data_IF_666955655374
#
_entry.id   IF_666955655374
#
_cell.length_a   1.000
_cell.length_b   1.000
_cell.length_c   1.000
_cell.angle_alpha   90.00
_cell.angle_beta   90.00
_cell.angle_gamma   90.00
#
_symmetry.space_group_name_H-M   'P 1'
#
loop_
_entity.id
_entity.type
_entity.pdbx_description
1 polymer ?
#
# COMPACT_ATOMS: atom_id res chain seq x y z
N UNK A 1 -2.53 -10.20 17.28
CA UNK A 1 -1.26 -10.15 18.01
C UNK A 1 -0.04 -10.89 17.34
N UNK A 2 1.45 -10.24 17.91
CA UNK A 2 2.40 -10.50 17.04
C UNK A 2 2.73 -10.38 16.25
N UNK A 3 2.97 -8.72 15.66
CA UNK A 3 2.83 -8.15 14.49
C UNK A 3 4.29 -6.94 14.75
N UNK A 4 4.64 -6.19 13.89
CA UNK A 4 5.52 -5.27 13.99
C UNK A 4 5.21 -3.92 13.98
N UNK A 5 3.53 -4.36 13.76
CA UNK A 5 3.17 -2.74 13.97
C UNK A 5 2.53 -2.15 15.61
N UNK A 6 2.85 -2.97 16.36
CA UNK A 6 2.98 -2.39 17.46
C UNK A 6 4.22 -1.99 18.15
N UNK A 7 5.37 -1.82 17.41
CA UNK A 7 6.58 -0.87 17.52
C UNK A 7 6.88 0.04 17.33
N UNK A 8 7.91 0.86 17.71
CA UNK A 8 8.36 2.37 16.72
C UNK A 8 9.73 2.05 17.01
N UNK A 9 10.55 2.68 15.80
CA UNK A 9 11.99 3.39 16.37
C UNK A 9 12.03 4.07 17.74
N UNK A 10 13.38 3.29 18.24
CA UNK A 10 14.17 2.41 17.85
C UNK A 10 14.12 1.19 18.14
N UNK A 11 12.85 0.49 18.55
CA UNK A 11 12.99 -1.25 18.98
C UNK A 11 12.52 -1.87 17.30
N UNK A 12 11.80 -1.35 16.63
CA UNK A 12 11.22 -1.88 15.67
C UNK A 12 12.64 -2.09 14.52
N UNK A 13 13.57 -1.07 14.45
CA UNK A 13 14.61 -1.25 13.68
C UNK A 13 15.67 -2.73 13.95
N UNK A 14 15.75 -2.59 15.17
CA UNK A 14 16.64 -3.78 15.94
C UNK A 14 16.13 -4.77 15.47
N UNK A 15 14.39 -5.60 16.03
CA UNK A 15 13.69 -6.57 15.48
C UNK A 15 13.83 -6.94 14.07
N UNK A 16 13.79 -6.05 13.41
CA UNK A 16 13.64 -6.43 11.77
C UNK A 16 15.09 -6.35 11.01
N UNK A 17 15.91 -6.47 11.92
CA UNK A 17 17.27 -6.86 11.13
C UNK A 17 17.11 -7.99 10.28
N UNK A 18 17.49 -7.99 8.88
CA UNK A 18 18.02 -8.81 8.39
C UNK A 18 19.05 -10.33 8.32
N UNK A 19 19.68 -9.63 9.34
CA UNK A 19 20.71 -10.25 10.46
C UNK A 19 20.37 -11.27 11.65
N UNK A 20 19.02 -10.69 11.91
CA UNK A 20 18.85 -11.02 13.46
C UNK A 20 19.06 -12.75 13.56
N UNK A 21 19.22 -12.86 14.57
CA UNK A 21 19.58 -14.37 15.21
C UNK A 21 18.72 -14.45 16.63
N UNK A 22 18.43 -15.55 16.79
CA UNK A 22 18.34 -16.43 18.02
C UNK A 22 18.75 -15.74 19.15
N UNK A 23 19.81 -15.36 19.19
CA UNK A 23 20.85 -15.25 20.52
C UNK A 23 20.29 -13.34 20.58
N UNK A 24 19.89 -13.01 19.22
CA UNK A 24 19.75 -11.46 18.87
C UNK A 24 18.08 -10.96 19.55
N UNK A 25 17.45 -12.17 18.92
CA UNK A 25 15.69 -11.85 19.68
C UNK A 25 16.09 -12.63 21.33
N UNK A 26 16.74 -13.29 22.08
CA UNK A 26 16.94 -13.62 23.55
C UNK A 26 17.36 -12.06 24.15
N UNK A 27 18.42 -11.44 23.49
CA UNK A 27 18.91 -10.42 23.84
C UNK A 27 17.98 -8.71 23.91
N UNK A 28 16.90 -8.76 22.92
CA UNK A 28 16.14 -7.87 22.91
C UNK A 28 14.89 -8.29 23.72
N UNK A 29 14.59 -9.35 23.91
CA UNK A 29 13.53 -9.70 24.72
C UNK A 29 14.44 -9.08 26.20
N UNK A 30 15.24 -9.77 26.52
CA UNK A 30 15.75 -8.63 27.87
C UNK A 30 16.03 -7.40 28.01
N UNK A 31 16.41 -6.86 26.77
CA UNK A 31 16.31 -5.33 26.64
C UNK A 31 14.77 -4.74 27.03
N UNK A 32 14.12 -5.45 26.42
CA UNK A 32 12.23 -4.99 26.75
C UNK A 32 11.96 -5.35 28.26
N UNK A 33 12.09 -6.40 28.70
CA UNK A 33 12.04 -6.58 30.04
C UNK A 33 12.85 -5.37 31.18
N UNK A 34 14.19 -4.82 30.74
CA UNK A 34 15.03 -3.52 31.59
C UNK A 34 14.11 -2.98 31.08
N UNK A 35 13.64 -2.28 30.29
CA UNK A 35 12.82 -1.01 29.93
C UNK A 35 12.07 -0.79 30.38
N UNK A 36 11.10 -2.06 30.62
CA UNK A 36 9.57 -2.18 31.17
C UNK A 36 10.21 -1.17 32.70
N UNK A 37 10.83 -1.77 32.49
CA UNK A 37 11.33 -1.71 34.74
C UNK A 37 11.63 -0.67 34.94
N UNK A 38 12.19 -0.21 33.74
CA UNK A 38 12.97 1.44 33.95
C UNK A 38 12.49 2.70 33.65
N UNK A 39 11.06 2.37 33.14
CA UNK A 39 10.42 3.30 32.68
C UNK A 39 10.52 4.10 31.27
N UNK A 40 11.59 3.68 30.27
CA UNK A 40 11.64 4.13 29.53
C UNK A 40 11.38 3.50 28.24
N UNK A 41 9.98 2.46 28.13
CA UNK A 41 9.55 1.68 27.00
C UNK A 41 9.46 2.64 25.93
N UNK A 42 8.32 3.65 26.40
CA UNK A 42 8.11 4.49 25.26
C UNK A 42 9.28 5.00 24.13
N UNK A 43 10.22 5.46 24.74
CA UNK A 43 11.28 6.30 24.57
C UNK A 43 12.20 4.89 23.31
N UNK A 44 12.38 3.88 24.42
CA UNK A 44 12.88 2.87 23.73
C UNK A 44 11.96 2.00 21.98
N UNK A 45 10.68 2.69 22.27
CA UNK A 45 9.96 2.26 20.91
C UNK A 45 8.86 1.36 21.66
N UNK A 46 9.13 0.63 22.64
CA UNK A 46 7.70 -0.59 22.99
C UNK A 46 6.44 0.21 23.14
N UNK A 47 5.88 -0.53 23.00
CA UNK A 47 3.85 -0.36 22.95
C UNK A 47 3.92 -0.06 24.35
N UNK A 48 3.17 1.14 24.68
CA UNK A 48 2.95 1.90 25.98
C UNK A 48 2.08 1.11 26.67
N UNK A 49 2.24 0.96 28.33
CA UNK A 49 1.13 0.04 29.33
C UNK A 49 -0.05 0.93 28.91
N UNK A 50 -0.51 1.56 28.18
CA UNK A 50 -2.02 2.57 28.58
C UNK A 50 -2.96 1.41 28.38
N UNK A 51 -3.19 -0.20 28.61
CA UNK A 51 -4.00 -0.87 28.25
C UNK A 51 -4.19 -1.55 29.75
N UNK A 52 -4.20 -1.13 30.72
CA UNK A 52 -4.15 -2.09 32.05
C UNK A 52 -5.55 -2.87 31.98
N UNK A 53 -6.26 -2.53 31.02
CA UNK A 53 -7.88 -2.93 30.86
C UNK A 53 -8.28 -3.42 29.50
N UNK A 54 -7.00 -3.83 29.18
CA UNK A 54 -7.62 -4.58 27.70
C UNK A 54 -6.81 -5.87 27.28
N UNK A 55 -7.26 -6.84 26.67
CA UNK A 55 -6.38 -7.67 26.05
C UNK A 55 -4.92 -7.80 25.35
N UNK A 56 -5.14 -6.29 24.63
CA UNK A 56 -3.96 -6.08 24.21
C UNK A 56 -2.72 -5.33 25.12
N UNK A 57 -2.27 -6.25 26.08
CA UNK A 57 -1.25 -5.48 26.89
C UNK A 57 0.01 -5.60 26.29
N UNK A 58 0.60 -4.50 26.46
CA UNK A 58 2.04 -4.50 26.01
C UNK A 58 3.07 -5.36 25.79
N UNK A 59 3.39 -5.92 27.08
CA UNK A 59 4.15 -7.16 27.38
C UNK A 59 3.64 -8.65 26.45
N UNK A 60 2.28 -9.18 26.26
CA UNK A 60 1.83 -10.10 25.65
C UNK A 60 2.22 -9.99 24.13
N UNK A 61 1.53 -8.56 23.67
CA UNK A 61 1.76 -8.63 22.30
C UNK A 61 3.27 -9.13 21.84
N UNK A 62 4.23 -8.24 22.54
CA UNK A 62 6.23 -8.03 22.51
C UNK A 62 6.46 -9.75 22.42
N UNK A 63 5.35 -10.09 23.47
CA UNK A 63 5.99 -11.88 23.37
C UNK A 63 5.52 -12.49 22.85
N UNK A 64 4.77 -12.10 21.91
CA UNK A 64 3.71 -13.04 21.18
C UNK A 64 4.73 -12.50 19.43
N UNK A 65 4.83 -11.26 19.53
CA UNK A 65 5.84 -10.88 18.33
C UNK A 65 7.41 -11.84 18.24
N UNK A 66 7.60 -11.83 19.55
CA UNK A 66 9.02 -12.83 19.35
C UNK A 66 8.74 -14.39 18.90
N UNK A 67 7.70 -14.82 19.59
CA UNK A 67 7.56 -15.94 18.94
C UNK A 67 6.96 -16.33 17.57
N UNK A 68 6.57 -15.15 16.58
CA UNK A 68 6.65 -15.31 15.29
C UNK A 68 8.05 -14.98 14.71
N UNK A 69 8.85 -14.17 15.32
CA UNK A 69 9.65 -13.80 14.82
C UNK A 69 11.47 -15.46 14.93
N UNK A 70 10.83 -16.14 15.95
CA UNK A 70 11.44 -17.28 16.66
C UNK A 70 10.90 -18.69 15.79
N UNK A 71 9.89 -18.86 15.56
CA UNK A 71 9.62 -19.32 14.41
C UNK A 71 10.10 -19.66 13.06
N UNK A 72 10.19 -18.14 12.48
CA UNK A 72 10.96 -17.71 11.34
C UNK A 72 12.22 -18.46 11.25
N UNK A 73 12.64 -17.63 12.43
CA UNK A 73 14.15 -18.40 12.51
C UNK A 73 14.56 -20.05 12.38
N UNK A 74 13.78 -20.57 13.18
CA UNK A 74 13.94 -22.03 13.40
C UNK A 74 13.48 -22.38 12.18
N UNK A 75 12.46 -22.22 11.30
CA UNK A 75 11.90 -22.72 9.44
C UNK A 75 12.99 -22.13 9.01
N UNK A 76 13.83 -21.49 8.98
CA UNK A 76 15.24 -21.27 8.58
C UNK A 76 16.42 -22.50 9.03
N UNK A 77 16.68 -22.30 10.24
CA UNK A 77 17.37 -23.27 10.48
C UNK A 77 17.24 -24.37 10.05
N UNK A 78 15.72 -25.45 9.77
CA UNK A 78 15.41 -26.61 9.19
C UNK A 78 15.59 -26.44 7.85
N UNK A 79 16.42 -25.39 7.14
CA UNK A 79 16.23 -25.74 5.43
C UNK A 79 18.17 -25.15 5.68
N UNK A 80 18.30 -24.66 6.28
CA UNK A 80 19.91 -24.37 5.76
C UNK A 80 21.06 -25.07 6.58
N UNK A 81 20.66 -25.57 7.56
CA UNK A 81 21.74 -26.58 8.08
C UNK A 81 21.52 -28.12 7.32
N UNK A 82 21.09 -28.44 6.29
CA UNK A 82 21.43 -29.31 5.16
C UNK A 82 19.74 -30.25 5.72
N UNK A 83 19.20 -30.57 6.74
CA UNK A 83 17.81 -30.74 7.47
C UNK A 83 16.83 -30.54 6.62
N UNK A 84 17.02 -30.26 5.13
CA UNK A 84 15.95 -30.11 4.48
C UNK A 84 15.41 -31.63 3.54
N UNK A 85 16.12 -32.21 4.35
CA UNK A 85 15.60 -33.70 4.24
C UNK A 85 14.57 -34.39 4.86
N UNK A 86 14.54 -33.60 6.20
CA UNK A 86 13.42 -34.20 7.02
C UNK A 86 12.53 -33.79 7.12
N UNK A 87 11.84 -32.85 6.43
CA UNK A 87 10.94 -32.52 6.15
C UNK A 87 9.97 -31.41 6.73
N UNK A 88 10.52 -30.62 7.73
CA UNK A 88 10.04 -30.55 8.94
C UNK A 88 9.51 -28.86 8.62
N UNK A 89 8.39 -28.79 9.08
CA UNK A 89 7.68 -27.08 8.66
C UNK A 89 7.77 -26.88 10.04
N UNK A 90 8.14 -25.42 10.31
CA UNK A 90 7.57 -24.83 11.55
C UNK A 90 7.04 -23.63 11.85
N UNK A 91 5.47 -23.41 12.24
CA UNK A 91 5.05 -22.17 11.51
C UNK A 91 4.18 -21.59 13.16
N UNK A 92 3.64 -20.14 12.96
CA UNK A 92 3.15 -19.81 14.33
C UNK A 92 2.17 -19.74 13.55
N UNK A 93 0.56 -19.89 14.76
CA UNK A 93 -0.70 -19.56 14.34
C UNK A 93 -1.17 -18.44 15.82
N UNK A 94 -2.10 -17.77 15.19
CA UNK A 94 -3.29 -17.06 15.91
C UNK A 94 -4.59 -17.90 15.57
N UNK A 95 -5.01 -18.76 16.89
CA UNK A 95 -6.39 -19.55 17.31
C UNK A 95 -7.51 -18.88 17.34
N UNK A 96 -7.04 -17.37 17.20
CA UNK A 96 -8.42 -16.30 17.70
C UNK A 96 -8.83 -16.07 19.57
N UNK A 97 -9.91 -14.99 19.29
CA UNK A 97 -10.16 -15.31 21.00
C UNK A 97 -11.40 -15.99 20.70
N UNK A 98 -10.68 -16.49 22.25
CA UNK A 98 -11.18 -18.26 22.67
C UNK A 98 -12.04 -18.22 23.94
N UNK A 99 -13.14 -18.91 23.89
CA UNK A 99 -13.71 -19.21 25.61
C UNK A 99 -13.03 -19.81 26.46
N UNK A 100 -11.89 -19.25 27.35
CA UNK A 100 -10.91 -20.17 28.25
C UNK A 100 -10.75 -19.34 28.91
N UNK A 101 -10.18 -19.64 30.13
CA UNK A 101 -10.01 -19.18 31.59
C UNK A 101 -9.26 -17.60 30.89
N UNK A 102 -8.22 -17.59 29.69
CA UNK A 102 -7.30 -17.05 29.35
C UNK A 102 -8.11 -15.76 28.69
N UNK A 103 -9.16 -16.40 27.20
CA UNK A 103 -9.95 -15.38 27.00
C UNK A 103 -11.71 -14.90 27.66
N UNK A 104 -11.86 -15.25 28.74
CA UNK A 104 -12.80 -15.11 29.33
C UNK A 104 -14.73 -15.32 28.60
N UNK A 105 -15.20 -15.58 29.33
CA UNK A 105 -16.58 -15.69 28.85
C UNK A 105 -17.42 -14.74 27.53
N UNK A 106 -16.99 -13.86 27.02
CA UNK A 106 -17.28 -13.24 26.03
C UNK A 106 -16.76 -13.30 24.69
N UNK A 107 -15.44 -14.29 25.21
CA UNK A 107 -15.19 -14.10 23.83
C UNK A 107 -15.73 -15.47 22.52
N UNK A 108 -15.47 -14.83 21.23
CA UNK A 108 -16.17 -15.28 20.41
C UNK A 108 -16.44 -17.01 19.94
N UNK A 109 -14.94 -17.58 20.04
CA UNK A 109 -14.97 -18.85 19.33
C UNK A 109 -14.94 -20.06 20.65
N UNK A 110 -15.30 -21.52 20.56
CA UNK A 110 -15.03 -22.18 20.93
C UNK A 110 -13.44 -22.61 21.23
N UNK A 111 -13.26 -23.35 22.39
CA UNK A 111 -12.00 -24.19 22.01
C UNK A 111 -11.68 -24.96 20.97
N UNK A 112 -12.63 -25.31 20.32
CA UNK A 112 -12.63 -26.73 19.52
C UNK A 112 -12.65 -25.86 18.12
N UNK A 113 -13.36 -24.67 17.81
CA UNK A 113 -13.10 -24.14 16.49
C UNK A 113 -11.62 -23.25 16.89
N UNK A 114 -11.07 -22.75 17.71
CA UNK A 114 -9.51 -22.29 18.16
C UNK A 114 -8.51 -22.66 17.76
N UNK A 115 -8.91 -24.42 17.45
CA UNK A 115 -8.04 -25.52 17.86
C UNK A 115 -7.53 -25.75 16.23
N UNK A 116 -8.76 -25.39 15.65
CA UNK A 116 -8.72 -26.12 14.12
C UNK A 116 -7.40 -25.11 13.43
N UNK A 117 -6.62 -24.45 13.66
CA UNK A 117 -5.81 -24.11 12.98
C UNK A 117 -4.20 -24.67 13.01
N UNK A 118 -4.23 -24.66 14.22
CA UNK A 118 -3.02 -25.35 15.22
C UNK A 118 -3.25 -27.44 14.54
N UNK A 119 -4.16 -27.46 14.72
CA UNK A 119 -4.40 -29.33 14.35
C UNK A 119 -4.32 -29.36 12.86
N UNK A 120 -4.26 -28.46 11.88
CA UNK A 120 -4.45 -28.14 10.54
C UNK A 120 -2.99 -28.08 10.68
N UNK A 121 -2.16 -26.94 10.83
CA UNK A 121 -0.36 -27.41 10.70
C UNK A 121 -0.01 -28.46 11.16
N UNK A 122 -0.41 -29.01 12.14
CA UNK A 122 0.50 -30.55 12.96
C UNK A 122 -0.05 -31.52 11.72
N UNK A 123 -0.86 -31.42 10.89
CA UNK A 123 -0.96 -32.48 10.29
C UNK A 123 -1.44 -32.11 8.63
N UNK A 124 -0.30 -31.62 8.35
CA UNK A 124 0.08 -31.15 6.74
C UNK A 124 0.60 -32.32 6.61
N UNK A 125 0.08 -32.42 5.24
CA UNK A 125 0.23 -33.52 4.40
C UNK A 125 1.90 -34.12 4.50
N UNK A 126 2.25 -35.17 4.24
CA UNK A 126 3.68 -35.10 3.66
C UNK A 126 4.37 -34.83 2.39
N UNK A 127 5.43 -34.57 2.41
CA UNK A 127 6.04 -33.83 1.20
C UNK A 127 5.27 -32.71 0.78
N UNK A 128 4.48 -31.58 1.90
CA UNK A 128 4.47 -30.38 1.82
C UNK A 128 5.42 -29.30 2.00
N UNK A 129 5.57 -28.88 1.45
CA UNK A 129 6.91 -27.92 1.28
C UNK A 129 6.10 -26.00 1.54
N UNK A 130 4.87 -26.04 1.55
CA UNK A 130 4.47 -24.32 2.45
C UNK A 130 2.96 -24.62 3.17
N UNK A 131 2.62 -24.24 4.51
CA UNK A 131 3.47 -22.86 4.62
C UNK A 131 4.88 -23.48 5.73
N UNK A 132 5.78 -22.65 5.64
CA UNK A 132 7.18 -22.62 6.46
C UNK A 132 7.45 -21.00 6.83
N UNK A 133 7.74 -21.05 7.81
CA UNK A 133 8.14 -19.91 8.53
C UNK A 133 6.99 -18.79 8.52
N UNK A 134 5.88 -19.31 8.25
CA UNK A 134 4.35 -18.81 8.28
C UNK A 134 3.55 -18.17 9.08
N UNK A 135 2.97 -17.08 9.41
CA UNK A 135 1.81 -16.86 10.65
C UNK A 135 0.35 -17.10 10.31
N UNK A 136 -0.06 -18.36 10.45
CA UNK A 136 -1.13 -18.33 9.87
C UNK A 136 -2.56 -18.13 11.36
N UNK A 137 -3.95 -17.30 10.23
CA UNK A 137 -4.90 -17.55 11.18
C UNK A 137 -6.14 -18.20 9.91
N UNK A 138 -7.30 -18.88 11.11
CA UNK A 138 -8.07 -19.33 10.10
C UNK A 138 -7.58 -20.42 9.00
N UNK A 139 -6.56 -20.79 9.07
CA UNK A 139 -5.79 -21.60 8.05
C UNK A 139 -5.16 -20.90 7.07
N UNK A 140 -5.53 -19.53 6.58
CA UNK A 140 -4.72 -18.52 6.07
C UNK A 140 -3.69 -17.99 6.32
N UNK A 141 -2.46 -18.01 5.18
CA UNK A 141 -1.22 -17.04 5.81
C UNK A 141 -1.67 -15.39 6.14
N UNK A 142 -0.96 -15.30 7.25
CA UNK A 142 -0.83 -13.72 7.29
C UNK A 142 -0.35 -12.81 6.77
N UNK A 143 -0.21 -12.07 6.30
CA UNK A 143 1.06 -11.22 5.72
C UNK A 143 1.67 -10.74 6.88
N UNK A 144 3.28 -10.82 6.87
CA UNK A 144 4.30 -10.45 8.09
C UNK A 144 5.40 -9.92 7.75
N UNK A 145 5.24 -8.39 7.68
CA UNK A 145 6.53 -7.93 6.64
C UNK A 145 7.43 -7.38 7.78
N UNK A 146 8.93 -7.69 7.55
CA UNK A 146 9.83 -7.32 8.73
C UNK A 146 9.64 -5.26 9.07
N UNK A 147 9.51 -4.94 8.15
CA UNK A 147 9.64 -3.72 7.84
C UNK A 147 8.67 -2.80 7.57
N UNK A 148 7.85 -1.45 8.04
CA UNK A 148 6.64 -1.50 7.58
C UNK A 148 7.17 -0.20 6.84
N UNK A 149 7.61 0.40 6.24
CA UNK A 149 8.24 1.19 5.29
C UNK A 149 9.82 1.12 4.78
N UNK A 150 9.93 0.81 2.98
CA UNK A 150 10.63 0.20 2.76
C UNK A 150 11.34 0.90 1.37
N UNK A 151 12.54 1.53 0.98
CA UNK A 151 12.13 1.85 -0.49
C UNK A 151 12.93 0.59 -1.04
N UNK A 152 12.38 0.36 -2.42
CA UNK A 152 12.61 -0.74 -3.47
C UNK A 152 13.01 -0.20 -4.66
N UNK A 153 14.00 -0.11 -5.21
CA UNK A 153 14.70 0.28 -6.58
C UNK A 153 14.54 -0.23 -7.18
N UNK A 154 14.52 0.04 -8.75
CA UNK A 154 14.46 -0.90 -9.52
C UNK A 154 13.67 -1.42 -9.78
N UNK A 155 12.48 -1.96 -9.61
CA UNK A 155 11.27 -3.47 -9.38
C UNK A 155 10.93 -3.09 -10.84
N UNK A 156 10.70 -3.94 -10.85
CA UNK A 156 10.65 -5.04 -12.37
C UNK A 156 9.07 -4.38 -12.68
N UNK A 157 8.78 -4.12 -13.90
CA UNK A 157 7.46 -4.25 -14.53
C UNK A 157 7.79 -4.93 -15.65
N UNK A 158 6.56 -4.72 -16.97
CA UNK A 158 6.68 -5.23 -17.78
C UNK A 158 7.83 -5.23 -18.63
N UNK A 159 8.13 -6.06 -19.69
CA UNK A 159 9.35 -6.21 -20.18
C UNK A 159 10.17 -4.71 -20.59
N UNK A 160 11.32 -4.35 -19.82
CA UNK A 160 12.05 -3.51 -20.47
C UNK A 160 11.68 -1.95 -19.05
N UNK A 161 10.83 -2.00 -18.73
CA UNK A 161 10.47 -1.41 -17.51
C UNK A 161 10.39 -1.51 -15.93
N UNK A 162 11.06 -0.33 -15.27
CA UNK A 162 11.40 -0.70 -13.77
C UNK A 162 10.91 1.09 -13.26
N UNK A 163 10.56 0.35 -11.88
CA UNK A 163 10.11 1.94 -11.19
C UNK A 163 10.60 1.71 -10.09
N UNK A 164 11.46 2.50 -9.08
CA UNK A 164 11.51 2.61 -7.89
C UNK A 164 9.98 2.97 -7.18
N UNK A 165 9.78 2.24 -5.94
CA UNK A 165 8.79 1.65 -5.45
C UNK A 165 8.76 2.25 -3.84
N UNK A 166 8.17 2.64 -2.96
CA UNK A 166 8.49 2.85 -1.12
C UNK A 166 7.22 2.65 -0.79
N UNK A 167 7.11 0.92 -0.50
CA UNK A 167 6.82 0.05 0.25
C UNK A 167 6.12 1.11 1.86
N UNK A 168 4.51 1.33 2.18
CA UNK A 168 4.83 1.53 3.47
C UNK A 168 3.05 0.71 3.99
N UNK A 169 3.49 -0.74 5.12
CA UNK A 169 2.64 -1.26 5.25
C UNK A 169 2.69 -2.06 6.32
N UNK A 170 1.71 -2.67 7.03
CA UNK A 170 2.36 -3.95 8.09
C UNK A 170 1.60 -5.18 7.97
N UNK A 171 0.00 -4.80 8.05
CA UNK A 171 -0.90 -5.67 8.16
C UNK A 171 -2.01 -5.11 6.83
N UNK A 172 -1.95 -6.06 5.99
CA UNK A 172 -3.10 -5.26 4.89
C UNK A 172 -4.23 -6.02 4.57
N UNK A 173 -4.89 -5.97 3.68
CA UNK A 173 -6.38 -6.77 3.57
C UNK A 173 -6.48 -6.23 1.88
N UNK A 174 -5.75 -5.35 1.56
CA UNK A 174 -5.71 -3.91 0.01
C UNK A 174 -4.50 -3.80 -0.39
N UNK A 175 -4.53 -3.24 -1.29
CA UNK A 175 -3.33 -2.74 -1.89
C UNK A 175 -3.60 -1.39 -2.57
N UNK A 176 -2.87 -0.18 -1.87
CA UNK A 176 -2.97 1.05 -2.36
C UNK A 176 -2.04 1.24 -3.23
N UNK A 177 -2.14 1.70 -4.30
CA UNK A 177 -1.51 2.19 -4.96
C UNK A 177 -1.18 4.04 -5.67
N UNK A 178 -0.19 4.55 -5.31
CA UNK A 178 -0.33 6.20 -5.35
C UNK A 178 0.99 6.11 -6.30
N UNK A 179 0.49 6.99 -7.30
CA UNK A 179 1.12 7.89 -8.41
C UNK A 179 1.11 9.50 -7.69
N UNK A 180 2.32 9.70 -7.30
CA UNK A 180 2.84 11.07 -6.69
C UNK A 180 2.61 12.78 -8.24
N UNK A 181 2.66 13.50 -7.07
CA UNK A 181 3.03 15.17 -8.13
C UNK A 181 3.85 15.43 -8.31
N UNK A 182 3.72 16.61 -8.94
CA UNK A 182 5.23 17.25 -9.29
C UNK A 182 5.85 17.68 -7.79
N UNK A 183 7.04 17.84 -7.96
CA UNK A 183 7.78 18.56 -6.44
C UNK A 183 8.45 17.49 -5.51
N UNK A 184 7.66 16.49 -5.72
CA UNK A 184 7.56 15.18 -4.93
C UNK A 184 8.96 14.52 -5.41
N UNK A 185 9.64 14.12 -4.60
CA UNK A 185 10.82 13.05 -4.89
C UNK A 185 11.28 12.86 -3.44
N UNK A 186 12.31 11.73 -3.27
CA UNK A 186 12.89 11.73 -2.15
C UNK A 186 13.87 12.47 -1.25
N UNK A 187 13.37 12.13 0.30
CA UNK A 187 13.93 13.85 0.75
C UNK A 187 14.84 14.47 0.44
N UNK A 188 16.24 13.66 0.05
CA UNK A 188 17.61 13.93 -0.21
C UNK A 188 17.88 14.43 -1.35
N UNK A 189 17.13 14.18 -2.10
CA UNK A 189 16.73 15.02 -3.38
C UNK A 189 16.24 16.32 -3.00
N UNK A 190 15.18 16.47 -2.63
CA UNK A 190 14.40 17.77 -2.47
C UNK A 190 14.91 18.68 -1.27
N UNK A 191 15.53 18.45 -0.20
CA UNK A 191 16.69 19.03 0.24
C UNK A 191 17.60 19.64 -0.95
N UNK A 192 18.27 19.09 -1.58
CA UNK A 192 19.28 19.56 -2.28
C UNK A 192 18.86 20.74 -3.19
N UNK A 193 17.63 20.70 -3.70
CA UNK A 193 16.77 21.42 -4.61
C UNK A 193 16.75 22.79 -4.07
N UNK A 194 17.21 23.83 -5.03
CA UNK A 194 16.88 25.40 -4.23
C UNK A 194 15.43 25.51 -3.90
N UNK A 195 14.44 25.42 -4.59
CA UNK A 195 12.97 25.81 -4.55
C UNK A 195 12.29 24.51 -3.51
N UNK A 196 12.93 23.02 -4.22
CA UNK A 196 12.13 22.01 -3.60
C UNK A 196 11.59 21.70 -2.02
N UNK A 197 13.16 22.21 -1.71
CA UNK A 197 13.20 22.10 -0.50
C UNK A 197 11.95 22.94 0.88
N UNK A 198 11.57 24.06 0.50
CA UNK A 198 10.17 24.16 0.85
C UNK A 198 9.20 23.20 1.05
N UNK A 199 9.06 22.03 0.41
CA UNK A 199 7.80 21.04 0.13
C UNK A 199 8.51 19.96 0.59
N UNK A 200 9.67 19.98 1.50
CA UNK A 200 10.17 18.82 2.18
C UNK A 200 9.05 17.86 2.73
N UNK A 201 8.22 18.45 3.53
CA UNK A 201 7.25 17.70 4.57
C UNK A 201 6.27 16.66 3.58
N UNK A 202 6.14 16.61 1.87
CA UNK A 202 5.75 16.15 1.39
C UNK A 202 6.27 14.89 0.47
N UNK A 203 7.56 15.04 0.94
CA UNK A 203 8.13 13.77 0.18
C UNK A 203 7.94 12.63 -0.21
N UNK A 204 8.36 11.54 -0.78
CA UNK A 204 7.81 10.64 -0.97
C UNK A 204 7.25 9.59 0.04
N UNK A 205 8.15 9.53 1.23
CA UNK A 205 8.03 8.65 2.65
C UNK A 205 7.24 9.34 3.37
N UNK A 206 7.20 10.62 3.53
CA UNK A 206 6.50 11.14 4.41
C UNK A 206 4.96 10.62 3.90
N UNK A 207 4.61 11.18 2.56
CA UNK A 207 3.41 10.79 2.23
C UNK A 207 3.13 9.30 2.24
N UNK A 208 4.09 8.30 1.88
CA UNK A 208 3.63 6.82 1.90
C UNK A 208 3.09 6.70 3.58
N UNK A 209 3.86 7.61 4.56
CA UNK A 209 3.53 7.44 5.76
C UNK A 209 1.70 7.81 6.02
N UNK A 210 1.86 8.89 5.53
CA UNK A 210 0.37 9.62 5.44
C UNK A 210 -1.28 8.95 4.74
N UNK A 211 -0.78 8.21 3.74
CA UNK A 211 -1.56 7.37 2.88
C UNK A 211 -1.85 6.13 4.29
N UNK A 212 -0.98 5.57 4.91
CA UNK A 212 -0.86 4.25 5.85
C UNK A 212 -1.69 4.74 6.48
N UNK A 213 -1.44 5.64 7.09
CA UNK A 213 -2.85 6.48 8.17
C UNK A 213 -4.53 6.49 7.81
N UNK A 214 -4.61 6.66 6.39
CA UNK A 214 -5.57 7.76 5.74
C UNK A 214 -6.65 5.91 4.77
N UNK A 215 -5.39 5.28 4.93
CA UNK A 215 -5.75 3.92 4.52
C UNK A 215 -5.62 2.70 5.27
N UNK A 216 -5.72 2.68 6.47
CA UNK A 216 -5.52 1.79 7.41
C UNK A 216 -5.54 0.11 7.01
N UNK A 217 -4.59 -0.40 7.21
CA UNK A 217 -4.61 -2.43 7.28
C UNK A 217 -4.66 -2.19 5.74
N UNK A 218 -3.85 -1.74 5.07
CA UNK A 218 -3.48 -1.46 3.54
C UNK A 218 -1.77 -1.63 3.42
N UNK A 219 -1.84 -1.89 2.29
CA UNK A 219 -0.14 -2.25 1.58
C UNK A 219 -0.32 -1.36 0.92
N UNK A 220 0.52 0.55 1.14
CA UNK A 220 0.46 1.18 0.40
C UNK A 220 1.97 1.10 -0.35
N UNK A 221 2.35 1.61 -1.98
CA UNK A 221 3.08 1.30 -3.30
C UNK A 221 3.10 3.05 -3.47
N UNK A 222 4.18 3.80 -2.91
CA UNK A 222 4.15 5.04 -3.39
C UNK A 222 5.15 4.82 -4.93
N UNK A 223 4.31 4.82 -6.15
CA UNK A 223 5.26 4.67 -7.09
C UNK A 223 6.10 5.75 -7.65
N UNK A 224 7.40 5.68 -7.88
CA UNK A 224 7.79 6.48 -8.05
C UNK A 224 8.29 7.17 -9.48
N UNK A 225 7.95 8.09 -10.09
CA UNK A 225 7.84 8.68 -11.46
C UNK A 225 9.45 8.23 -12.12
N UNK A 226 9.47 7.70 -13.32
CA UNK A 226 10.33 7.29 -14.03
C UNK A 226 11.64 8.40 -14.15
N UNK A 227 11.35 9.72 -14.37
CA UNK A 227 12.05 10.61 -14.48
C UNK A 227 11.63 11.88 -13.65
N UNK A 228 12.08 12.56 -13.54
CA UNK A 228 11.89 14.23 -12.77
C UNK A 228 12.86 15.23 -13.38
N UNK A 229 12.03 15.95 -14.42
CA UNK A 229 12.22 16.93 -15.21
C UNK A 229 12.68 18.11 -14.42
N UNK A 230 13.86 19.08 -14.53
CA UNK A 230 14.45 19.96 -14.13
C UNK A 230 14.47 19.64 -12.16
N UNK A 231 14.01 18.21 -11.48
CA UNK A 231 14.23 17.31 -10.06
C UNK A 231 12.41 18.64 -9.70
N UNK A 232 12.01 18.48 -10.72
CA UNK A 232 10.13 18.89 -9.88
C UNK A 232 9.67 18.39 -10.74
N UNK A 233 9.48 18.48 -12.37
CA UNK A 233 8.10 18.11 -13.42
C UNK A 233 8.32 16.30 -13.00
N UNK A 234 7.33 15.96 -12.59
CA UNK A 234 7.21 13.99 -12.57
C UNK A 234 6.95 13.79 -13.99
N UNK A 235 7.64 12.74 -14.47
CA UNK A 235 7.47 12.12 -15.84
C UNK A 235 7.26 10.49 -15.81
N UNK A 236 6.34 9.85 -16.13
CA UNK A 236 5.89 8.63 -16.00
C UNK A 236 5.81 7.79 -17.16
N UNK A 237 7.07 7.96 -18.09
CA UNK A 237 7.52 7.58 -19.17
C UNK A 237 6.93 5.61 -19.11
N UNK A 238 7.11 5.07 -18.24
CA UNK A 238 7.01 3.37 -18.00
C UNK A 238 5.47 3.63 -18.14
N UNK A 239 4.45 4.23 -18.48
CA UNK A 239 2.56 4.13 -17.47
C UNK A 239 2.46 5.11 -18.81
N UNK A 240 2.73 6.21 -19.45
CA UNK A 240 1.92 7.06 -20.59
C UNK A 240 3.13 7.85 -21.52
N UNK A 241 3.10 7.65 -22.37
CA UNK A 241 4.38 8.76 -22.93
C UNK A 241 4.04 10.24 -22.94
N UNK A 242 5.30 10.94 -22.63
CA UNK A 242 5.35 12.31 -22.20
C UNK A 242 5.88 13.27 -23.21
N UNK A 243 5.74 14.14 -23.27
CA UNK A 243 6.85 15.30 -23.86
C UNK A 243 8.13 15.55 -22.49
N UNK A 244 8.96 16.44 -23.32
CA UNK A 244 9.61 16.35 -22.09
C UNK A 244 9.57 17.19 -21.11
N UNK A 245 8.25 17.74 -21.12
CA UNK A 245 8.14 18.85 -19.87
C UNK A 245 7.07 18.11 -19.09
N UNK A 246 6.87 16.77 -18.89
CA UNK A 246 5.96 15.64 -18.69
C UNK A 246 4.47 15.97 -19.44
N UNK A 247 3.76 16.65 -20.37
CA UNK A 247 2.72 16.81 -20.96
C UNK A 247 1.95 15.10 -21.13
N UNK A 248 1.43 14.79 -20.73
CA UNK A 248 0.98 13.45 -21.33
C UNK A 248 0.27 13.47 -23.27
N UNK A 249 0.48 12.37 -23.47
CA UNK A 249 -0.07 11.48 -24.90
C UNK A 249 -0.55 10.54 -24.42
N UNK A 250 -1.93 10.35 -24.11
CA UNK A 250 -2.53 9.63 -23.80
C UNK A 250 -3.80 8.20 -25.17
N UNK A 251 -2.43 7.16 -25.21
CA UNK A 251 -3.50 5.73 -26.51
C UNK A 251 -3.61 4.76 -25.85
N UNK A 252 -4.19 3.23 -26.27
CA UNK A 252 -4.82 3.04 -25.33
C UNK A 252 -3.76 1.48 -25.54
N UNK A 253 -2.50 1.47 -26.45
CA UNK A 253 -1.12 0.45 -26.60
C UNK A 253 0.19 0.85 -25.54
N UNK A 254 -0.13 1.78 -25.01
CA UNK A 254 1.30 1.94 -23.97
C UNK A 254 1.80 1.09 -22.82
N UNK A 255 0.55 -0.70 -22.57
CA UNK A 255 0.52 -1.19 -21.34
C UNK A 255 0.82 -0.89 -20.09
N UNK A 256 0.42 0.28 -19.66
CA UNK A 256 0.62 0.64 -18.47
C UNK A 256 -0.23 -0.25 -17.26
N UNK A 257 -1.35 -1.16 -17.58
CA UNK A 257 -1.73 -2.46 -17.02
C UNK A 257 -0.85 -3.38 -16.87
N UNK A 258 -0.49 -3.62 -17.73
CA UNK A 258 0.58 -4.87 -17.82
C UNK A 258 2.19 -4.40 -16.64
N UNK A 259 2.68 -3.38 -16.92
CA UNK A 259 3.24 -2.79 -16.29
C UNK A 259 3.20 -2.61 -14.71
N UNK A 260 2.00 -2.44 -14.42
CA UNK A 260 1.55 -1.86 -12.96
C UNK A 260 0.80 -3.47 -12.27
N UNK A 261 0.63 -4.53 -12.98
CA UNK A 261 0.68 -5.58 -12.73
C UNK A 261 1.74 -6.20 -12.36
N UNK A 262 2.86 -6.36 -13.44
CA UNK A 262 4.03 -6.31 -13.16
C UNK A 262 4.62 -6.11 -11.99
N UNK A 263 4.78 -4.88 -11.65
CA UNK A 263 5.15 -4.19 -10.68
C UNK A 263 5.01 -4.39 -9.23
N UNK A 264 3.78 -4.39 -9.08
CA UNK A 264 2.65 -4.94 -7.96
C UNK A 264 3.78 -5.90 -7.59
N UNK A 265 3.36 -7.12 -8.63
CA UNK A 265 3.80 -8.92 -8.14
C UNK A 265 5.19 -8.81 -7.98
N UNK A 266 6.43 -7.94 -8.50
CA UNK A 266 7.47 -7.62 -8.05
C UNK A 266 7.69 -7.11 -6.76
N UNK A 267 7.08 -5.89 -6.74
CA UNK A 267 7.13 -5.18 -5.19
C UNK A 267 6.85 -6.43 -4.34
N UNK A 268 5.50 -6.67 -3.91
CA UNK A 268 4.99 -7.87 -3.26
C UNK A 268 6.09 -9.12 -3.12
N UNK A 269 6.25 -9.54 -3.83
CA UNK A 269 7.45 -10.42 -3.80
C UNK A 269 8.88 -10.50 -3.38
N UNK A 270 9.39 -8.87 -3.46
CA UNK A 270 9.87 -8.10 -2.42
C UNK A 270 10.31 -8.00 -0.92
N UNK A 271 8.84 -7.58 -1.30
CA UNK A 271 8.30 -7.14 0.46
C UNK A 271 8.29 -8.14 1.64
N UNK A 272 7.55 -9.27 1.04
CA UNK A 272 7.23 -10.35 1.34
C UNK A 272 8.46 -11.58 1.62
N UNK A 273 9.13 -11.05 1.03
CA UNK A 273 10.41 -12.27 0.58
C UNK A 273 9.83 -13.69 -0.04
N UNK A 274 8.99 -13.73 -0.71
CA UNK A 274 8.35 -14.84 -1.30
C UNK A 274 9.82 -14.97 -2.68
N UNK A 275 9.97 -16.72 -2.61
CA UNK A 275 10.49 -17.22 -3.96
C UNK A 275 9.38 -16.98 -5.15
N UNK A 276 10.35 -17.57 -6.47
CA UNK A 276 10.01 -17.57 -7.55
C UNK A 276 8.48 -18.30 -7.80
N UNK A 277 8.25 -19.43 -6.94
CA UNK A 277 7.43 -20.70 -6.97
C UNK A 277 6.08 -20.80 -5.58
N UNK A 278 6.73 -19.39 -4.86
CA UNK A 278 5.96 -18.96 -3.67
C UNK A 278 4.26 -18.09 -4.09
N UNK A 279 3.31 -18.90 -3.46
CA UNK A 279 2.10 -18.40 -3.79
C UNK A 279 2.11 -17.02 -3.16
N UNK A 280 1.68 -16.04 -3.82
CA UNK A 280 1.23 -14.81 -3.28
C UNK A 280 -0.06 -14.57 -2.32
N UNK A 281 -0.08 -14.46 -0.99
CA UNK A 281 -1.01 -14.66 -0.39
C UNK A 281 -1.82 -12.80 -0.50
N UNK A 282 -0.92 -12.08 -1.31
CA UNK A 282 -2.59 -11.21 -1.44
C UNK A 282 -2.66 -10.75 -2.80
N UNK A 283 -2.68 -11.92 -3.87
CA UNK A 283 -3.26 -12.01 -5.33
C UNK A 283 -4.53 -11.59 -5.32
N UNK A 284 -5.16 -12.01 -3.87
CA UNK A 284 -6.90 -11.94 -4.32
C UNK A 284 -7.08 -10.33 -3.98
N UNK A 285 -6.04 -9.35 -3.49
CA UNK A 285 -6.04 -8.42 -2.24
C UNK A 285 -6.84 -6.99 -3.57
N UNK A 286 -7.96 -6.67 -2.88
CA UNK A 286 -8.48 -5.57 -3.82
C UNK A 286 -7.22 -4.32 -4.06
N UNK A 287 -7.56 -3.24 -5.02
CA UNK A 287 -6.76 -2.41 -5.44
C UNK A 287 -7.13 -1.36 -5.30
N UNK A 288 -6.50 -0.21 -4.75
CA UNK A 288 -7.06 1.21 -4.76
C UNK A 288 -6.07 1.74 -5.43
N UNK A 289 -6.47 2.48 -6.27
CA UNK A 289 -5.45 3.49 -7.22
C UNK A 289 -5.57 4.97 -6.42
N UNK A 290 -4.68 5.49 -6.78
CA UNK A 290 -4.51 7.22 -5.97
C UNK A 290 -3.61 7.68 -7.27
N UNK A 291 -4.29 8.92 -7.77
CA UNK A 291 -3.58 9.38 -8.73
C UNK A 291 -3.14 11.00 -7.81
N UNK A 292 -1.83 11.60 -7.53
CA UNK A 292 -2.59 13.20 -6.86
C UNK A 292 -1.65 14.44 -8.16
N UNK A 293 -2.31 15.19 -8.23
CA UNK A 293 -1.79 16.03 -9.12
C UNK A 293 -1.32 15.67 -10.29
N UNK A 294 0.12 15.87 -11.02
CA UNK A 294 0.36 15.12 -12.29
C UNK A 294 0.15 13.65 -12.54
N UNK A 295 0.26 12.57 -11.23
CA UNK A 295 0.07 11.37 -11.33
C UNK A 295 -1.20 10.68 -11.26
N UNK A 296 -2.59 11.96 -11.87
CA UNK A 296 -3.49 12.04 -12.54
C UNK A 296 -3.06 11.05 -13.71
N UNK A 297 -2.25 11.37 -14.63
CA UNK A 297 -2.02 11.18 -15.84
C UNK A 297 -1.65 9.51 -15.76
N UNK A 298 -1.28 8.66 -15.34
CA UNK A 298 -1.11 7.74 -15.06
C UNK A 298 -2.74 6.69 -15.00
N UNK A 299 -3.54 7.34 -13.53
CA UNK A 299 -5.03 6.93 -13.69
C UNK A 299 -5.93 7.08 -15.41
N UNK A 300 -5.55 8.35 -15.90
CA UNK A 300 -5.92 8.62 -16.93
C UNK A 300 -5.76 7.58 -17.99
N UNK A 301 -4.44 7.21 -18.11
CA UNK A 301 -3.45 6.34 -19.34
C UNK A 301 -4.41 4.92 -18.95
N UNK A 302 -4.51 4.51 -17.58
CA UNK A 302 -5.63 3.08 -17.32
C UNK A 302 -6.57 3.49 -17.71
N UNK A 303 -7.41 4.38 -18.00
CA UNK A 303 -8.73 4.30 -18.57
C UNK A 303 -8.84 4.27 -20.08
N UNK A 304 -7.93 4.35 -20.56
CA UNK A 304 -7.67 4.27 -22.19
C UNK A 304 -7.72 2.90 -22.09
N UNK A 305 -6.87 2.28 -21.24
CA UNK A 305 -6.41 0.54 -21.09
C UNK A 305 -7.34 0.19 -20.85
N UNK A 306 -8.41 0.27 -20.05
CA UNK A 306 -9.44 -0.59 -19.47
C UNK A 306 -10.34 -1.05 -20.64
N UNK A 307 -11.02 0.29 -21.41
CA UNK A 307 -11.09 0.33 -22.71
C UNK A 307 -11.33 -0.82 -23.35
N UNK A 308 -10.13 -1.07 -24.00
CA UNK A 308 -9.61 -1.82 -25.16
C UNK A 308 -8.84 -3.14 -24.57
N UNK A 309 -8.46 -3.77 -23.48
CA UNK A 309 -8.67 -4.60 -22.06
C UNK A 309 -10.01 -5.44 -22.54
N UNK A 310 -11.21 -4.71 -21.83
CA UNK A 310 -12.59 -5.47 -22.07
C UNK A 310 -12.76 -5.52 -23.60
N UNK A 311 -12.70 -5.21 -24.03
CA UNK A 311 -13.33 -5.56 -25.90
C UNK A 311 -12.23 -6.56 -26.19
N UNK A 312 -10.88 -6.90 -26.12
CA UNK A 312 -10.02 -7.75 -26.70
C UNK A 312 -10.11 -9.43 -25.83
N UNK A 313 -11.11 -8.85 -24.58
CA UNK A 313 -10.83 -10.30 -23.87
C UNK A 313 -9.59 -10.70 -23.42
N UNK A 314 -8.83 -10.31 -22.84
CA UNK A 314 -7.37 -10.46 -22.41
C UNK A 314 -7.69 -10.97 -21.25
N UNK A 315 -8.11 -12.46 -20.62
CA UNK A 315 -8.57 -12.83 -20.30
C UNK A 315 -7.46 -12.48 -18.43
N UNK A 316 -6.35 -12.77 -18.70
CA UNK A 316 -5.11 -12.53 -17.74
C UNK A 316 -5.24 -10.79 -17.26
N UNK A 317 -5.49 -9.98 -17.88
CA UNK A 317 -5.17 -8.59 -17.76
C UNK A 317 -6.97 -8.04 -17.18
N UNK A 318 -8.01 -8.90 -17.34
CA UNK A 318 -9.33 -8.92 -16.87
C UNK A 318 -9.35 -8.94 -15.51
N UNK A 319 -8.56 -10.43 -14.97
CA UNK A 319 -8.88 -10.73 -13.36
C UNK A 319 -7.81 -9.48 -12.67
N UNK A 320 -7.12 -8.75 -13.31
CA UNK A 320 -6.42 -8.06 -12.22
C UNK A 320 -7.11 -6.61 -12.73
N UNK A 321 -7.72 -6.01 -13.33
CA UNK A 321 -8.77 -4.85 -13.43
C UNK A 321 -9.61 -5.45 -12.72
N UNK A 322 -10.54 -6.59 -12.64
CA UNK A 322 -11.63 -7.09 -11.12
C UNK A 322 -11.06 -6.81 -9.96
N UNK A 323 -9.67 -6.66 -9.66
CA UNK A 323 -8.97 -6.10 -8.30
C UNK A 323 -9.52 -4.75 -8.12
N UNK A 324 -9.18 -3.79 -9.43
CA UNK A 324 -9.53 -2.61 -9.04
C UNK A 324 -10.49 -2.01 -8.22
N UNK A 325 -11.38 -2.50 -7.00
CA UNK A 325 -12.06 -1.70 -6.45
C UNK A 325 -12.30 -0.26 -6.19
N UNK A 326 -11.34 0.67 -6.40
CA UNK A 326 -11.61 2.05 -6.60
C UNK A 326 -10.59 2.52 -6.89
N UNK A 327 -10.69 4.30 -7.30
CA UNK A 327 -10.07 4.70 -8.25
C UNK A 327 -9.80 6.57 -7.77
N UNK A 328 -9.02 7.04 -7.28
CA UNK A 328 -9.19 7.90 -6.53
C UNK A 328 -7.83 9.14 -7.23
N UNK A 329 -8.82 10.17 -8.04
CA UNK A 329 -8.17 11.67 -8.35
C UNK A 329 -7.75 12.33 -7.51
N UNK A 330 -7.03 12.71 -6.98
CA UNK A 330 -6.44 13.71 -5.99
C UNK A 330 -5.92 15.05 -6.90
N UNK A 331 -7.35 16.28 -7.28
CA UNK A 331 -6.42 17.42 -7.65
C UNK A 331 -5.92 17.53 -9.37
N UNK A 332 -6.44 16.47 -9.77
CA UNK A 332 -5.66 16.35 -11.46
C UNK A 332 -5.67 17.36 -11.94
N UNK A 333 -4.18 17.64 -12.61
CA UNK A 333 -3.85 18.55 -13.60
C UNK A 333 -2.47 18.71 -14.20
N UNK A 334 -2.41 19.03 -15.15
CA UNK A 334 -0.85 19.39 -15.72
C UNK A 334 -0.60 20.64 -16.23
N UNK A 335 0.59 21.06 -17.18
CA UNK A 335 1.12 22.50 -17.65
C UNK A 335 0.95 21.97 -19.45
N UNK A 336 -0.13 21.34 -19.71
CA UNK A 336 -0.88 20.73 -21.00
C UNK A 336 -1.88 21.87 -21.76
N UNK A 337 -2.48 21.51 -22.32
CA UNK A 337 -3.72 22.03 -22.91
C UNK A 337 -5.35 21.44 -22.94
N UNK A 338 -5.06 20.14 -22.82
CA UNK A 338 -6.02 19.10 -22.54
C UNK A 338 -6.05 17.89 -22.29
N UNK A 339 -6.53 16.97 -21.72
CA UNK A 339 -6.44 15.79 -20.86
C UNK A 339 -6.30 15.59 -19.77
N UNK A 340 -6.18 16.54 -18.72
CA UNK A 340 -6.42 16.10 -17.17
C UNK A 340 -7.58 15.48 -16.47
N UNK A 341 -8.58 15.25 -17.36
CA UNK A 341 -9.87 14.49 -17.28
C UNK A 341 -10.25 14.05 -18.70
N UNK A 342 -10.46 12.86 -18.31
CA UNK A 342 -10.98 12.01 -19.53
C UNK A 342 -12.23 12.43 -19.97
N UNK A 343 -12.26 12.46 -21.04
CA UNK A 343 -13.54 12.92 -21.40
C UNK A 343 -14.16 12.46 -22.84
N UNK A 344 -13.75 11.16 -22.89
CA UNK A 344 -14.45 10.46 -23.81
C UNK A 344 -15.62 9.22 -23.56
N UNK A 345 -16.56 9.35 -24.07
CA UNK A 345 -18.07 8.77 -23.25
C UNK A 345 -17.80 7.22 -23.36
N UNK A 346 -16.69 6.61 -24.45
CA UNK A 346 -16.75 5.15 -24.57
C UNK A 346 -15.83 4.80 -23.68
N UNK A 347 -14.82 5.10 -23.30
CA UNK A 347 -13.44 5.17 -22.51
C UNK A 347 -14.49 5.43 -20.24
N UNK A 348 -15.15 6.11 -20.61
CA UNK A 348 -15.39 6.63 -18.82
C UNK A 348 -16.93 5.47 -19.34
N UNK A 349 -17.84 4.98 -20.14
CA UNK A 349 -18.57 3.90 -19.88
C UNK A 349 -17.83 3.14 -19.62
N UNK A 350 -17.12 2.45 -20.19
CA UNK A 350 -15.87 0.92 -19.84
C UNK A 350 -15.05 1.43 -18.38
N UNK A 351 -15.18 2.45 -17.68
CA UNK A 351 -14.79 2.90 -16.67
C UNK A 351 -16.26 2.30 -15.59
N UNK A 352 -17.33 3.15 -15.89
CA UNK A 352 -18.32 3.13 -15.12
C UNK A 352 -19.08 1.76 -14.93
N UNK A 353 -18.54 0.79 -15.81
CA UNK A 353 -19.45 -0.67 -15.93
C UNK A 353 -18.20 -1.38 -14.74
N UNK A 354 -16.96 -1.23 -14.96
CA UNK A 354 -15.71 -2.11 -14.21
C UNK A 354 -15.23 -1.32 -12.87
N UNK A 355 -15.17 0.04 -12.73
CA UNK A 355 -14.46 0.15 -11.59
C UNK A 355 -16.18 0.52 -10.60
N UNK A 356 -16.21 -0.14 -9.19
CA UNK A 356 -17.15 -0.26 -8.53
C UNK A 356 -16.99 0.97 -7.74
N UNK A 357 -15.95 2.33 -7.52
CA UNK A 357 -16.01 3.15 -6.75
C UNK A 357 -14.66 4.06 -7.60
N UNK A 358 -15.81 5.55 -7.71
CA UNK A 358 -15.02 6.32 -8.40
C UNK A 358 -14.86 7.55 -7.31
N UNK A 359 -13.97 7.96 -7.11
CA UNK A 359 -13.90 8.92 -6.27
C UNK A 359 -12.78 10.42 -6.58
N UNK A 360 -13.27 11.69 -6.55
CA UNK A 360 -12.82 12.92 -7.08
C UNK A 360 -12.67 14.33 -6.22
N UNK A 361 -11.26 14.41 -5.72
CA UNK A 361 -10.68 15.27 -4.73
C UNK A 361 -10.49 16.19 -5.27
N UNK A 362 -11.01 17.70 -5.03
CA UNK A 362 -10.42 19.04 -5.90
C UNK A 362 -9.71 19.79 -4.59
N UNK A 363 -9.34 20.59 -5.41
CA UNK A 363 -9.00 22.12 -4.80
C UNK A 363 -9.70 23.32 -5.65
N UNK A 364 -8.97 24.52 -5.10
CA UNK A 364 -9.43 25.93 -6.01
C UNK A 364 -7.59 25.76 -6.85
N UNK A 365 -6.70 25.25 -6.37
CA UNK A 365 -5.55 25.30 -7.26
C UNK A 365 -5.64 24.80 -8.81
N UNK A 366 -5.95 23.76 -9.17
CA UNK A 366 -6.41 23.36 -10.40
C UNK A 366 -8.15 23.80 -11.33
N UNK A 367 -9.00 23.46 -10.34
CA UNK A 367 -10.28 23.82 -11.07
C UNK A 367 -10.70 25.23 -11.12
N UNK A 368 -10.11 25.92 -10.54
CA UNK A 368 -10.32 27.42 -10.60
C UNK A 368 -8.63 28.32 -11.46
N UNK A 369 -8.11 27.74 -11.59
CA UNK A 369 -7.22 28.34 -12.31
C UNK A 369 -7.20 28.59 -13.75
N UNK A 370 -6.96 30.36 -13.24
CA UNK A 370 -7.22 31.36 -14.81
C UNK A 370 -6.64 31.25 -16.14
N UNK A 371 -5.73 30.43 -15.63
CA UNK A 371 -4.79 29.98 -17.11
C UNK A 371 -4.96 28.82 -17.51
N UNK A 372 -5.50 27.93 -16.73
CA UNK A 372 -6.08 26.78 -17.36
C UNK A 372 -7.30 26.61 -16.97
N UNK A 373 -8.31 26.92 -17.23
CA UNK A 373 -10.13 27.31 -16.69
C UNK A 373 -10.24 25.64 -17.60
N UNK A 374 -9.83 25.25 -18.67
CA UNK A 374 -9.96 24.26 -19.59
C UNK A 374 -10.07 22.71 -18.57
N UNK A 375 -9.40 22.83 -17.49
CA UNK A 375 -9.24 21.47 -15.84
C UNK A 375 -10.65 21.58 -15.35
N UNK A 376 -10.95 22.78 -15.26
CA UNK A 376 -12.35 22.58 -14.37
C UNK A 376 -13.69 22.54 -15.26
N UNK A 377 -13.03 22.29 -16.54
CA UNK A 377 -14.47 22.36 -17.64
C UNK A 377 -14.35 20.77 -18.44
N UNK A 378 -13.18 20.02 -17.99
CA UNK A 378 -12.76 18.98 -18.81
C UNK A 378 -13.79 17.56 -17.00
N UNK A 379 -13.21 18.45 -15.71
CA UNK A 379 -13.56 17.54 -14.44
C UNK A 379 -14.94 17.80 -14.30
N UNK A 380 -15.41 19.28 -14.93
CA UNK A 380 -16.99 19.17 -14.85
C UNK A 380 -17.71 18.16 -15.44
N UNK A 381 -17.07 17.63 -17.02
CA UNK A 381 -17.59 17.18 -18.02
C UNK A 381 -17.71 15.83 -17.60
N UNK A 382 -16.47 15.16 -17.29
CA UNK A 382 -16.06 13.67 -16.46
C UNK A 382 -16.76 12.88 -15.55
N UNK A 383 -17.23 14.35 -14.67
CA UNK A 383 -18.52 14.16 -13.39
C UNK A 383 -19.72 13.59 -13.95
N UNK A 384 -20.01 14.44 -15.22
CA UNK A 384 -21.43 14.42 -15.67
C UNK A 384 -21.52 13.15 -16.48
N UNK A 385 -20.57 12.79 -17.48
CA UNK A 385 -20.52 11.65 -18.21
C UNK A 385 -20.79 10.24 -16.90
N UNK A 386 -19.39 9.81 -16.15
CA UNK A 386 -19.88 8.80 -15.12
C UNK A 386 -21.29 9.14 -14.03
N UNK A 387 -21.69 9.94 -14.18
CA UNK A 387 -23.22 10.07 -12.98
C UNK A 387 -24.20 9.17 -14.28
N UNK A 388 -24.35 10.31 -15.41
CA UNK A 388 -24.72 10.01 -16.24
C UNK A 388 -25.04 7.88 -16.76
N UNK A 389 -24.21 7.69 -16.82
CA UNK A 389 -23.74 6.06 -16.72
C UNK A 389 -23.60 5.29 -15.91
N UNK A 390 -24.71 5.90 -14.53
CA UNK A 390 -24.93 5.50 -13.43
C UNK A 390 -23.56 4.90 -12.52
N UNK A 391 -22.39 5.55 -12.84
CA UNK A 391 -21.20 5.38 -11.60
C UNK A 391 -21.51 5.52 -10.19
N UNK A 392 -20.74 4.24 -8.92
CA UNK A 392 -20.55 5.24 -8.65
C UNK A 392 -19.64 6.07 -8.11
N UNK A 393 -20.09 7.38 -8.30
CA UNK A 393 -19.05 8.75 -8.71
C UNK A 393 -19.28 9.45 -7.40
N UNK A 394 -18.33 10.13 -6.15
CA UNK A 394 -18.69 10.58 -5.44
C UNK A 394 -17.73 11.94 -5.60
N UNK A 395 -17.91 13.26 -5.38
CA UNK A 395 -16.70 14.26 -5.72
C UNK A 395 -16.84 15.54 -4.67
N UNK A 396 -16.06 16.07 -4.00
CA UNK A 396 -15.45 16.79 -3.23
C UNK A 396 -15.06 18.03 -3.40
N UNK A 397 -15.39 19.21 -3.35
CA UNK A 397 -14.60 20.02 -3.12
C UNK A 397 -13.78 21.03 -1.91
N UNK A 398 -12.06 20.98 -1.82
CA UNK A 398 -11.77 21.40 -0.51
C UNK A 398 -11.39 22.40 -0.26
N UNK A 399 -11.45 23.12 1.09
CA UNK A 399 -10.97 24.28 0.87
C UNK A 399 -11.84 25.20 -0.13
N UNK A 400 -12.60 25.20 -0.52
CA UNK A 400 -13.50 26.07 -1.59
C UNK A 400 -13.61 27.75 -1.25
N UNK A 401 -13.86 28.02 0.09
CA UNK A 401 -13.95 29.13 0.37
C UNK A 401 -12.52 29.75 0.74
N UNK A 402 -11.08 29.05 0.50
CA UNK A 402 -10.24 29.92 -0.05
C UNK A 402 -9.72 29.86 -1.18
N UNK A 403 -8.86 30.63 -1.94
CA UNK A 403 -8.34 30.74 -3.64
C UNK A 403 -7.78 29.85 -3.50
N UNK A 404 -7.04 29.66 -5.14
CA UNK A 404 -5.83 28.83 -5.46
C UNK A 404 -4.72 29.10 -4.82
N UNK A 405 -4.11 27.72 -4.00
CA UNK A 405 -3.09 27.70 -3.20
C UNK A 405 -2.69 26.74 -3.80
N UNK A 406 -1.15 26.36 -3.90
CA UNK A 406 -0.25 25.49 -4.07
C UNK A 406 -0.01 24.54 -2.36
N UNK A 407 -0.05 25.47 -1.73
CA UNK A 407 -0.02 24.95 -0.10
C UNK A 407 -1.15 24.18 0.01
N UNK A 408 -2.52 24.54 -0.53
CA UNK A 408 -4.26 23.98 -0.37
C UNK A 408 -3.57 22.46 -1.15
N UNK A 409 -3.35 22.58 -2.22
CA UNK A 409 -3.00 21.51 -3.63
C UNK A 409 -2.36 20.36 -2.62
N UNK A 410 -1.04 20.25 -1.89
CA UNK A 410 -0.28 19.72 -1.37
C UNK A 410 -1.69 19.23 0.27
N UNK A 411 -1.88 20.33 1.08
CA UNK A 411 -2.51 19.65 1.93
C UNK A 411 -4.09 18.95 1.94
N UNK A 412 -4.10 18.74 0.79
CA UNK A 412 -5.36 17.75 0.18
C UNK A 412 -4.69 16.20 0.30
N UNK A 413 -3.63 15.95 0.13
CA UNK A 413 -3.17 14.74 1.00
C UNK A 413 -2.72 14.15 2.21
N UNK A 414 -3.04 15.79 3.02
CA UNK A 414 -3.36 15.64 5.23
C UNK A 414 -5.05 15.29 5.19
N UNK A 415 -6.05 15.77 4.54
CA UNK A 415 -7.39 15.90 4.51
C UNK A 415 -8.70 15.15 3.74
N UNK A 416 -8.20 15.04 2.37
CA UNK A 416 -9.16 14.10 1.27
C UNK A 416 -9.38 12.91 2.39
N UNK A 417 -11.00 12.38 2.37
CA UNK A 417 -11.38 11.81 2.68
C UNK A 417 -11.67 10.27 1.60
N UNK A 418 -11.23 8.87 2.04
CA UNK A 418 -11.25 8.03 0.83
C UNK A 418 -12.77 7.44 0.92
N UNK A 419 -13.24 7.73 2.54
CA UNK A 419 -14.66 7.12 2.47
C UNK A 419 -15.78 8.03 1.26
N UNK A 420 -15.16 8.75 1.53
CA UNK A 420 -16.45 10.26 1.02
C UNK A 420 -17.15 10.21 1.35
N UNK A 421 -17.73 9.81 2.78
CA UNK A 421 -19.08 9.60 4.07
C UNK A 421 -19.54 10.97 4.20
N UNK A 422 -20.75 10.70 3.58
CA UNK A 422 -21.23 12.10 3.58
C UNK A 422 -21.26 12.70 4.98
N UNK A 423 -20.80 13.85 5.22
CA UNK A 423 -20.79 15.01 6.19
C UNK A 423 -22.72 15.34 6.21
N UNK A 424 -23.15 14.01 7.31
CA UNK A 424 -24.55 14.85 7.46
C UNK A 424 -24.54 15.98 8.55
#
# INVERSE_FOLDING_TARGET
>A
MGKYSCLNPPAIDRISSPALTEEDLDQIMDQFKSDVRTGVQKQEGWPPDSLLNSWQNSAYCVTKLAVTILTRLQANYFIECGRSSDQILVNACCPGWLQTRLGGPHAPLSAEEGAETPVYLALLPPQTKSPNGKLLFEKKIVPFVKAPCVKLSGVHGHPGRNNDVIFCGSEAQQHVVFFHGDVQDYVENMVAHSSNKAWMQWDLESTSKLLSKRFPSSFIWVVKSSRLHLGTYACYNNFVETSALGVPDHNANIGAIPHLRWLLDSAVRKVLNLEKHEEDVTEDFPIILVGFSHGCVVLNQIVHEIHDIIKSEKTGLLKFIYRINAIHWLDSGHCGQSNAWVTDERLLGSLAETIPRIRVHLTPYQIRDKSRGWIGEEQARFTKILKSRGADIKSQIYFEDQGPSLCNHFKLLETFDPAMSANE
#
